data_IF_403831913688
#
_entry.id   IF_403831913688
#
_cell.length_a   1.000
_cell.length_b   1.000
_cell.length_c   1.000
_cell.angle_alpha   90.00
_cell.angle_beta   90.00
_cell.angle_gamma   90.00
#
_symmetry.space_group_name_H-M   'P 1'
#
loop_
_entity.id
_entity.type
_entity.pdbx_description
1 polymer ?
#
# COMPACT_ATOMS: atom_id res chain seq x y z
N UNK A 1 4.92 0.24 -6.71
CA UNK A 1 4.35 0.24 -7.31
C UNK A 1 4.04 1.68 -7.36
N UNK A 2 4.12 1.84 -6.34
CA UNK A 2 2.83 3.48 -6.09
C UNK A 2 3.45 4.41 -6.71
N UNK A 3 4.77 4.72 -7.18
CA UNK A 3 4.68 6.13 -7.98
C UNK A 3 4.60 5.61 -9.43
N UNK A 4 5.30 4.78 -10.53
CA UNK A 4 5.12 4.60 -11.52
C UNK A 4 3.95 4.03 -11.83
N UNK A 5 2.99 2.93 -11.31
CA UNK A 5 1.88 2.34 -11.51
C UNK A 5 0.80 3.10 -11.50
N UNK A 6 0.68 4.16 -10.20
CA UNK A 6 -0.46 5.09 -10.41
C UNK A 6 -0.98 5.97 -11.35
N UNK A 7 0.50 6.48 -12.44
CA UNK A 7 0.71 7.65 -13.01
C UNK A 7 0.55 6.43 -14.42
N UNK A 8 1.00 5.01 -14.44
CA UNK A 8 0.43 5.09 -15.71
C UNK A 8 -1.02 4.47 -15.88
N UNK A 9 -1.42 4.13 -14.59
CA UNK A 9 -2.96 4.04 -14.80
C UNK A 9 -3.76 5.51 -14.80
N UNK A 10 -3.70 6.28 -14.17
CA UNK A 10 -4.11 7.31 -14.53
C UNK A 10 -4.13 8.06 -16.04
N UNK A 11 -2.69 8.03 -16.88
CA UNK A 11 -2.74 8.44 -17.91
C UNK A 11 -3.19 7.88 -18.78
N UNK A 12 -3.45 6.08 -18.77
CA UNK A 12 -4.34 4.99 -19.36
C UNK A 12 -5.75 5.25 -18.97
N UNK A 13 -6.30 5.60 -17.98
CA UNK A 13 -7.58 5.58 -17.97
C UNK A 13 -7.73 6.78 -17.28
N UNK A 14 -7.49 8.36 -17.25
CA UNK A 14 -7.80 9.07 -16.79
C UNK A 14 -8.96 9.52 -15.75
N UNK A 15 -8.69 8.38 -14.95
CA UNK A 15 -9.60 8.45 -13.20
C UNK A 15 -8.85 8.33 -12.69
N UNK A 16 -8.91 8.97 -11.34
CA UNK A 16 -7.71 9.06 -10.24
C UNK A 16 -8.31 7.32 -9.38
N UNK A 17 -9.67 7.27 -9.71
CA UNK A 17 -10.56 6.01 -9.19
C UNK A 17 -10.31 5.23 -9.29
N UNK A 18 -10.19 4.65 -10.89
CA UNK A 18 -9.37 3.92 -11.24
C UNK A 18 -7.83 3.67 -11.19
N UNK A 19 -7.34 4.44 -10.97
CA UNK A 19 -5.91 4.48 -10.81
C UNK A 19 -5.53 3.94 -9.41
N UNK A 20 -6.32 4.66 -8.32
CA UNK A 20 -6.34 3.67 -6.84
C UNK A 20 -6.88 2.21 -6.98
N UNK A 21 -7.78 1.98 -7.08
CA UNK A 21 -8.11 0.33 -7.12
C UNK A 21 -7.20 0.04 -7.98
N UNK A 22 -6.80 0.06 -9.18
CA UNK A 22 -5.64 -0.92 -9.54
C UNK A 22 -4.62 -1.48 -9.40
N UNK A 23 -3.84 0.06 -9.01
CA UNK A 23 -2.68 0.04 -8.04
C UNK A 23 -2.66 -0.41 -6.98
N UNK A 24 -4.04 -0.20 -5.95
CA UNK A 24 -3.98 -1.41 -4.86
C UNK A 24 -4.18 -2.96 -5.11
N UNK A 25 -4.88 -2.94 -5.76
CA UNK A 25 -5.27 -4.72 -6.33
C UNK A 25 -4.03 -5.13 -7.13
N UNK A 26 -2.87 -4.63 -7.72
CA UNK A 26 -2.07 -4.79 -8.32
C UNK A 26 -0.70 -4.92 -6.74
N UNK A 27 -0.88 -4.19 -6.17
CA UNK A 27 0.07 -4.58 -4.73
C UNK A 27 -0.52 -5.42 -3.93
N UNK A 28 -1.94 -5.34 -3.81
CA UNK A 28 -2.34 -7.06 -2.92
C UNK A 28 -2.23 -8.30 -3.80
N UNK A 29 -2.12 -8.13 -4.67
CA UNK A 29 -1.72 -9.62 -5.58
C UNK A 29 -0.38 -9.76 -5.42
N UNK A 30 0.52 -8.70 -5.38
CA UNK A 30 2.15 -9.05 -5.38
C UNK A 30 2.61 -9.34 -3.86
N UNK A 31 1.33 -9.33 -2.20
CA UNK A 31 1.96 -9.72 -1.43
C UNK A 31 0.92 -10.57 -0.99
N UNK A 32 0.16 -11.44 -2.01
CA UNK A 32 -0.35 -12.44 -1.61
C UNK A 32 0.43 -13.44 -1.67
N UNK A 33 0.52 -14.01 -0.31
CA UNK A 33 0.93 -15.24 0.39
C UNK A 33 0.48 -16.36 0.75
N UNK A 34 -1.07 -16.83 -0.29
CA UNK A 34 -2.04 -17.67 -0.21
C UNK A 34 -3.13 -17.54 0.96
N UNK A 35 -2.86 -16.44 1.49
CA UNK A 35 -3.81 -16.30 2.70
C UNK A 35 -4.70 -15.03 2.03
N UNK A 36 -6.09 -15.21 2.10
CA UNK A 36 -7.07 -14.19 1.75
C UNK A 36 -7.53 -13.12 1.86
N UNK A 37 -7.40 -13.50 3.21
CA UNK A 37 -7.06 -11.67 4.31
C UNK A 37 -6.16 -10.96 4.25
N UNK A 38 -4.52 -11.71 3.75
CA UNK A 38 -3.68 -10.99 3.52
C UNK A 38 -3.96 -10.17 2.20
N UNK A 39 -4.98 -10.48 1.31
CA UNK A 39 -4.85 -9.55 -0.06
C UNK A 39 -5.99 -8.39 0.28
N UNK A 40 -7.10 -8.47 1.50
CA UNK A 40 -7.59 -7.60 1.51
C UNK A 40 -7.12 -6.30 2.91
N UNK A 41 -6.13 -6.82 3.19
CA UNK A 41 -5.49 -6.15 4.12
C UNK A 41 -3.92 -5.10 3.37
N UNK A 42 -3.39 -5.86 2.57
CA UNK A 42 -2.62 -5.27 1.42
C UNK A 42 -3.65 -4.09 0.54
N UNK A 43 -4.41 -4.40 0.35
CA UNK A 43 -5.45 -3.41 -1.05
C UNK A 43 -5.81 -2.12 -0.30
N UNK A 44 -6.09 -2.54 1.73
CA UNK A 44 -6.60 -1.81 2.20
C UNK A 44 -5.19 -0.08 2.10
N UNK A 45 -4.33 -1.14 2.65
CA UNK A 45 -2.81 -0.52 3.05
C UNK A 45 -2.32 0.59 1.86
N UNK A 46 -2.86 -0.09 1.22
CA UNK A 46 -2.18 0.43 -0.30
C UNK A 46 -2.94 1.32 -0.50
N UNK A 47 -4.29 1.02 -0.49
CA UNK A 47 -5.23 2.59 -0.79
C UNK A 47 -4.87 3.89 0.32
N UNK A 48 -4.46 3.30 1.80
CA UNK A 48 -3.98 4.74 2.23
C UNK A 48 -3.36 5.12 1.95
N UNK A 49 -1.85 4.51 1.75
CA UNK A 49 -0.80 5.17 0.96
C UNK A 49 -0.84 5.48 0.21
N UNK A 50 -1.33 5.43 -1.14
CA UNK A 50 -1.32 5.88 -2.09
C UNK A 50 -2.46 7.15 -1.98
N UNK A 51 -3.76 7.59 -1.35
CA UNK A 51 -4.67 8.40 -0.98
C UNK A 51 -3.76 9.53 -0.05
N UNK A 52 -2.73 9.20 0.98
CA UNK A 52 -2.60 9.59 1.60
C UNK A 52 -1.12 10.68 0.77
N UNK A 53 -1.02 10.23 -0.36
CA UNK A 53 0.14 10.84 -1.66
C UNK A 53 -0.57 12.04 -2.17
N UNK A 54 -1.95 11.12 -2.42
CA UNK A 54 -2.44 12.14 -4.09
C UNK A 54 -3.65 13.29 -2.69
N UNK A 55 -3.65 13.07 -1.59
CA UNK A 55 -4.16 14.51 -0.83
C UNK A 55 -3.00 14.98 -0.56
N UNK A 56 -1.98 15.46 -1.48
CA UNK A 56 -0.86 16.70 -0.54
C UNK A 56 -0.03 16.44 0.32
N UNK A 57 0.54 14.43 -0.03
CA UNK A 57 1.48 14.13 0.97
C UNK A 57 2.32 13.98 -0.09
N UNK A 58 3.91 14.16 0.07
CA UNK A 58 5.15 13.60 -0.58
C UNK A 58 4.98 12.10 -1.06
N UNK A 59 5.81 11.59 -1.98
CA UNK A 59 6.38 10.38 -1.71
C UNK A 59 6.87 9.62 -0.97
N UNK A 60 7.96 10.94 -0.40
CA UNK A 60 8.94 10.23 1.00
C UNK A 60 7.71 10.27 2.23
N UNK A 61 6.68 11.17 2.44
CA UNK A 61 5.70 10.63 3.36
C UNK A 61 5.05 9.56 2.93
N UNK A 62 4.46 8.74 2.07
CA UNK A 62 3.86 7.61 1.60
C UNK A 62 5.31 6.48 2.10
N UNK A 63 6.25 6.71 1.54
CA UNK A 63 7.40 5.85 2.27
C UNK A 63 7.72 5.57 3.59
N UNK A 64 7.38 6.76 4.20
CA UNK A 64 7.44 6.65 5.86
C UNK A 64 6.26 5.99 6.38
N UNK A 65 5.06 6.41 5.79
CA UNK A 65 3.81 5.25 6.00
C UNK A 65 3.97 3.79 6.05
N UNK A 66 4.55 3.30 5.17
CA UNK A 66 4.57 2.23 4.92
C UNK A 66 6.28 1.30 5.41
N UNK A 67 7.23 2.38 5.67
CA UNK A 67 7.88 2.09 6.92
C UNK A 67 7.59 1.58 8.34
N UNK A 68 6.79 2.65 8.89
CA UNK A 68 5.70 2.73 10.07
C UNK A 68 5.24 1.22 10.36
N UNK A 69 4.66 1.24 9.55
CA UNK A 69 3.35 0.02 8.83
C UNK A 69 4.60 -1.64 9.28
N UNK A 70 5.38 -1.58 8.78
CA UNK A 70 6.34 -2.51 8.81
C UNK A 70 7.10 -2.79 10.17
N UNK A 71 6.94 -1.21 10.90
CA UNK A 71 8.03 -1.46 11.66
C UNK A 71 7.34 -1.58 13.16
N UNK A 72 6.30 -1.19 13.20
CA UNK A 72 5.00 -1.68 13.87
C UNK A 72 5.04 -3.34 14.24
N UNK A 73 4.73 -3.92 13.00
CA UNK A 73 4.99 -5.48 12.99
C UNK A 73 5.72 -6.44 13.63
N UNK A 74 6.70 -5.48 13.41
CA UNK A 74 8.38 -6.01 13.44
C UNK A 74 8.00 -5.96 14.82
N UNK A 75 8.10 -4.95 15.41
CA UNK A 75 7.64 -4.67 17.23
C UNK A 75 7.10 -5.68 17.79
N UNK A 76 5.65 -6.02 17.11
CA UNK A 76 4.54 -6.60 17.65
C UNK A 76 5.42 -8.15 17.59
N UNK A 77 6.32 -8.88 16.80
CA UNK A 77 6.60 -10.19 16.52
C UNK A 77 7.44 -9.98 17.62
N UNK A 78 8.47 -8.81 17.84
CA UNK A 78 9.28 -8.87 18.79
C UNK A 78 8.87 -9.20 20.45
N UNK A 79 7.65 -8.71 20.54
CA UNK A 79 7.30 -8.31 22.13
C UNK A 79 6.52 -9.95 22.59
N UNK A 80 5.87 -10.82 21.33
CA UNK A 80 5.39 -11.77 20.86
C UNK A 80 6.42 -12.93 21.42
N UNK A 81 7.51 -12.59 20.91
CA UNK A 81 8.86 -13.99 21.09
C UNK A 81 9.34 -13.73 22.54
N UNK A 82 9.34 -12.50 23.36
CA UNK A 82 9.69 -12.18 24.55
C UNK A 82 9.58 -12.67 25.23
N UNK A 83 7.87 -12.82 25.28
CA UNK A 83 6.95 -13.67 26.36
C UNK A 83 7.17 -15.30 26.25
#
# INVERSE_FOLDING_TARGET
MRGFLWRATLDAFQSERIALILSSAVFAFAHYNFDPTAVMFYFISSFIFVSARTTGGTLAFAIFLHFLHNFALVLETLVIMSK
#
